data_IF_319891110130
#
_entry.id   IF_319891110130
#
_cell.length_a   1.000
_cell.length_b   1.000
_cell.length_c   1.000
_cell.angle_alpha   90.00
_cell.angle_beta   90.00
_cell.angle_gamma   90.00
#
_symmetry.space_group_name_H-M   'P 1'
#
loop_
_entity.id
_entity.type
_entity.pdbx_description
1 polymer ?
#
# COMPACT_ATOMS: atom_id res chain seq x y z
N UNK A 1 -5.30 -41.96 4.24
CA UNK A 1 -5.31 -41.05 2.44
C UNK A 1 -5.64 -41.88 1.57
N UNK A 2 -6.41 -41.74 0.82
CA UNK A 2 -6.27 -42.51 -0.56
C UNK A 2 -5.06 -42.41 -1.84
N UNK A 3 -5.14 -42.62 -2.57
CA UNK A 3 -3.72 -42.97 -3.39
C UNK A 3 -3.90 -41.75 -4.24
N UNK A 4 -5.04 -40.92 -4.45
CA UNK A 4 -5.68 -39.89 -5.37
C UNK A 4 -5.19 -38.76 -5.02
N UNK A 5 -5.14 -38.42 -3.84
CA UNK A 5 -4.94 -37.07 -2.29
C UNK A 5 -3.31 -37.05 -2.69
N UNK A 6 -2.88 -38.10 -2.42
CA UNK A 6 -1.34 -37.89 -2.51
C UNK A 6 -0.48 -37.71 -4.28
N UNK A 7 -1.29 -38.09 -4.94
CA UNK A 7 -1.34 -38.09 -6.45
C UNK A 7 -0.88 -36.83 -6.53
N UNK A 8 -2.25 -35.81 -5.96
CA UNK A 8 -2.64 -34.39 -6.47
C UNK A 8 -1.76 -33.85 -6.12
N UNK A 9 -1.30 -33.82 -4.38
CA UNK A 9 0.19 -32.88 -3.74
C UNK A 9 1.13 -33.04 -4.38
N UNK A 10 1.35 -34.19 -4.96
CA UNK A 10 3.13 -34.47 -5.37
C UNK A 10 3.18 -34.03 -6.93
N UNK A 11 2.08 -34.40 -8.02
CA UNK A 11 2.08 -33.57 -9.06
C UNK A 11 2.12 -32.01 -9.37
N UNK A 12 1.32 -31.45 -8.29
CA UNK A 12 1.84 -30.10 -8.03
C UNK A 12 3.09 -29.80 -8.86
N UNK A 13 2.79 -28.77 -10.11
CA UNK A 13 4.57 -28.73 -10.47
C UNK A 13 5.15 -27.44 -10.66
N UNK A 14 5.94 -26.81 -9.63
CA UNK A 14 6.13 -25.38 -9.15
C UNK A 14 7.42 -25.17 -10.46
N UNK A 15 6.44 -23.95 -11.35
CA UNK A 15 6.99 -22.96 -11.94
C UNK A 15 8.96 -22.14 -11.92
N UNK A 16 8.17 -22.12 -10.65
CA UNK A 16 9.06 -20.17 -9.90
C UNK A 16 9.33 -20.58 -8.68
N UNK A 17 10.56 -20.43 -8.44
CA UNK A 17 10.75 -20.15 -7.10
C UNK A 17 9.86 -19.37 -6.58
N UNK A 18 9.61 -20.22 -4.80
CA UNK A 18 8.83 -19.82 -4.20
C UNK A 18 9.51 -17.81 -3.20
N UNK A 19 10.51 -17.84 -3.27
CA UNK A 19 11.58 -17.08 -2.88
C UNK A 19 11.85 -15.75 -3.82
N UNK A 20 12.46 -15.91 -5.16
CA UNK A 20 13.10 -15.32 -6.04
C UNK A 20 12.39 -15.18 -7.65
N UNK A 21 11.70 -15.83 -7.86
CA UNK A 21 10.72 -15.83 -8.81
C UNK A 21 11.35 -16.13 -9.92
N UNK A 22 12.81 -16.60 -10.04
CA UNK A 22 13.46 -17.39 -11.06
C UNK A 22 12.58 -18.33 -11.84
N UNK A 23 12.63 -18.34 -12.81
CA UNK A 23 12.15 -19.96 -13.70
C UNK A 23 12.82 -20.97 -13.21
N UNK A 24 11.73 -22.48 -12.14
CA UNK A 24 12.98 -23.27 -11.51
C UNK A 24 13.33 -24.58 -13.11
N UNK A 25 14.79 -24.93 -13.36
CA UNK A 25 15.11 -24.92 -14.53
C UNK A 25 15.47 -27.06 -14.52
N UNK A 26 15.70 -27.05 -12.94
CA UNK A 26 16.01 -28.46 -12.65
C UNK A 26 15.15 -29.18 -11.91
N UNK A 27 14.94 -30.71 -12.00
CA UNK A 27 14.15 -31.42 -11.15
C UNK A 27 13.97 -31.34 -9.92
N UNK A 28 15.17 -30.62 -8.93
CA UNK A 28 15.49 -31.18 -7.52
C UNK A 28 14.27 -30.05 -7.39
N UNK A 29 14.88 -28.75 -8.07
CA UNK A 29 14.19 -27.32 -7.34
C UNK A 29 12.94 -27.05 -7.58
N UNK A 30 12.53 -27.62 -8.97
CA UNK A 30 11.12 -27.60 -9.31
C UNK A 30 10.32 -29.18 -8.17
N UNK A 31 10.97 -29.98 -7.67
CA UNK A 31 10.03 -30.87 -6.41
C UNK A 31 10.47 -30.32 -5.38
N UNK A 32 11.05 -29.04 -5.13
CA UNK A 32 11.41 -28.53 -3.98
C UNK A 32 10.18 -27.10 -4.18
N UNK A 33 10.14 -26.57 -5.25
CA UNK A 33 9.23 -25.06 -5.28
C UNK A 33 10.18 -23.97 -4.74
N UNK A 34 11.84 -24.34 -4.78
CA UNK A 34 13.01 -23.52 -4.42
C UNK A 34 14.24 -23.28 -5.21
N UNK A 35 14.39 -22.70 -6.25
CA UNK A 35 15.86 -22.02 -6.62
C UNK A 35 17.12 -22.73 -5.85
N UNK A 36 18.02 -22.97 -6.40
CA UNK A 36 18.94 -23.46 -5.25
C UNK A 36 20.09 -22.68 -4.64
N UNK A 37 20.07 -21.43 -5.60
CA UNK A 37 20.45 -20.31 -4.30
C UNK A 37 19.78 -19.73 -3.25
N UNK A 38 18.69 -19.89 -3.53
CA UNK A 38 17.34 -19.78 -2.29
C UNK A 38 17.28 -21.11 -1.40
N UNK A 39 17.51 -21.89 -1.95
CA UNK A 39 17.63 -23.35 -1.20
C UNK A 39 18.91 -23.09 -0.32
N UNK A 40 19.95 -22.80 -0.66
CA UNK A 40 21.29 -22.43 0.20
C UNK A 40 20.81 -21.10 1.40
N UNK A 41 20.85 -20.42 0.97
CA UNK A 41 20.32 -19.32 1.96
C UNK A 41 19.41 -19.60 2.61
N UNK A 42 18.62 -19.68 2.30
CA UNK A 42 16.80 -19.81 3.35
C UNK A 42 16.76 -20.94 3.47
N UNK A 43 16.90 -22.66 3.53
CA UNK A 43 16.63 -23.75 3.11
C UNK A 43 17.51 -24.64 3.84
N UNK A 44 17.96 -24.32 5.08
CA UNK A 44 19.55 -25.23 5.51
C UNK A 44 18.92 -26.46 6.14
N UNK A 45 19.42 -27.67 5.05
CA UNK A 45 18.96 -28.65 4.66
C UNK A 45 19.74 -29.31 6.54
N UNK A 46 20.56 -28.70 7.55
CA UNK A 46 21.01 -29.67 8.23
C UNK A 46 20.04 -29.06 9.89
N UNK A 47 18.97 -28.03 9.54
CA UNK A 47 18.24 -27.21 10.46
C UNK A 47 17.72 -28.83 11.41
N UNK A 48 17.66 -28.63 12.20
CA UNK A 48 16.72 -29.40 13.56
C UNK A 48 15.39 -29.38 13.91
N UNK A 49 14.52 -30.13 13.43
CA UNK A 49 13.12 -30.29 13.44
C UNK A 49 12.61 -30.81 14.82
N UNK A 50 12.34 -30.20 16.14
CA UNK A 50 12.17 -30.86 17.30
C UNK A 50 10.49 -31.61 17.21
N UNK A 51 10.25 -32.31 17.96
CA UNK A 51 8.99 -32.95 18.03
C UNK A 51 7.88 -31.93 18.63
N UNK A 52 8.46 -30.74 19.32
CA UNK A 52 7.24 -29.86 19.66
C UNK A 52 7.43 -28.88 18.63
N UNK A 53 8.05 -28.75 18.25
CA UNK A 53 7.92 -27.53 16.63
C UNK A 53 6.96 -28.42 15.11
N UNK A 54 7.41 -29.78 15.27
CA UNK A 54 6.04 -30.32 14.89
C UNK A 54 5.03 -30.22 15.31
N UNK A 55 4.77 -30.34 16.48
CA UNK A 55 3.32 -30.13 17.10
C UNK A 55 2.71 -28.57 17.21
N UNK A 56 3.54 -28.15 17.35
CA UNK A 56 2.47 -26.24 17.15
C UNK A 56 2.91 -26.06 15.60
N UNK A 57 4.10 -26.35 14.37
CA UNK A 57 3.28 -26.48 13.08
C UNK A 57 2.44 -27.07 12.76
N UNK A 58 1.81 -28.40 12.87
CA UNK A 58 0.15 -28.70 12.82
C UNK A 58 -0.52 -27.90 12.97
N UNK A 59 -0.24 -27.88 14.66
CA UNK A 59 -1.51 -26.79 15.29
C UNK A 59 -1.79 -25.58 14.07
N UNK A 60 -0.51 -24.97 13.80
CA UNK A 60 -0.57 -23.44 12.86
C UNK A 60 -1.40 -24.06 11.28
N UNK A 61 -0.87 -25.24 10.93
CA UNK A 61 -1.57 -25.62 9.76
C UNK A 61 -3.51 -26.06 9.56
N UNK A 62 -3.35 -26.91 11.16
CA UNK A 62 -5.04 -27.10 10.97
C UNK A 62 -5.64 -25.83 11.38
N UNK A 63 -5.47 -24.70 12.23
CA UNK A 63 -6.15 -23.25 12.18
C UNK A 63 -5.89 -22.49 10.95
N UNK A 64 -4.83 -23.17 10.24
CA UNK A 64 -4.93 -22.34 8.87
C UNK A 64 -6.05 -22.12 7.77
N UNK A 65 -6.19 -21.03 6.90
CA UNK A 65 -6.91 -21.45 5.91
C UNK A 65 -6.72 -22.25 4.74
N UNK A 66 -5.61 -23.21 4.96
CA UNK A 66 -5.28 -23.90 3.93
C UNK A 66 -6.49 -25.35 3.15
N UNK A 67 -6.00 -25.29 2.03
CA UNK A 67 -6.67 -26.72 1.59
C UNK A 67 -6.63 -28.10 2.56
N UNK A 68 -7.54 -28.55 2.52
CA UNK A 68 -8.54 -29.54 3.09
C UNK A 68 -7.30 -31.04 3.20
N UNK A 69 -6.83 -31.12 1.68
CA UNK A 69 -5.82 -31.80 1.34
C UNK A 69 -4.45 -31.59 1.68
N UNK A 70 -3.70 -30.49 1.96
CA UNK A 70 -3.00 -29.82 2.58
C UNK A 70 -2.40 -30.24 4.22
N UNK A 71 -4.11 -30.07 4.86
CA UNK A 71 -4.25 -30.48 5.99
C UNK A 71 -4.32 -31.66 6.57
N UNK A 72 -4.88 -32.69 5.52
CA UNK A 72 -4.62 -34.21 5.24
C UNK A 72 -3.45 -34.88 5.21
N UNK A 73 -2.67 -34.14 4.64
CA UNK A 73 -1.30 -34.73 4.29
C UNK A 73 -0.29 -34.22 5.37
N UNK A 74 -0.47 -33.40 6.10
CA UNK A 74 0.22 -32.63 7.45
C UNK A 74 0.10 -33.77 8.63
N UNK A 75 -1.01 -34.09 8.82
CA UNK A 75 -1.85 -35.64 9.49
C UNK A 75 -0.88 -36.76 8.85
N UNK A 76 -0.75 -37.32 8.04
CA UNK A 76 0.04 -38.70 7.17
C UNK A 76 1.67 -38.28 7.31
N UNK A 77 1.86 -37.31 7.29
CA UNK A 77 3.72 -37.07 7.36
C UNK A 77 4.23 -35.90 9.03
N UNK A 78 3.73 -36.07 9.74
CA UNK A 78 3.76 -36.14 10.89
C UNK A 78 5.27 -36.47 11.30
N UNK A 79 5.26 -37.65 11.31
CA UNK A 79 6.87 -38.13 11.26
C UNK A 79 7.68 -37.98 10.21
N UNK A 80 7.34 -37.60 9.50
CA UNK A 80 8.75 -36.78 8.32
C UNK A 80 8.56 -35.15 8.20
N UNK A 81 8.51 -34.26 9.21
CA UNK A 81 8.55 -32.78 9.17
C UNK A 81 9.03 -32.25 8.11
N UNK A 82 10.25 -32.35 7.63
CA UNK A 82 11.09 -32.10 6.31
C UNK A 82 10.41 -32.53 5.09
N UNK A 83 9.83 -33.21 5.11
CA UNK A 83 8.88 -34.06 3.38
C UNK A 83 7.90 -32.62 3.24
N UNK A 84 7.04 -32.88 4.72
CA UNK A 84 6.18 -31.97 4.55
C UNK A 84 6.18 -30.67 4.59
N UNK A 85 7.21 -29.86 5.28
CA UNK A 85 7.56 -28.59 5.31
C UNK A 85 7.97 -28.77 3.27
N UNK A 86 8.74 -29.48 2.84
CA UNK A 86 9.29 -29.06 1.20
C UNK A 86 7.65 -29.62 0.43
N UNK A 87 6.54 -29.76 1.09
CA UNK A 87 5.45 -29.90 0.53
C UNK A 87 4.42 -28.40 0.33
N UNK A 88 5.14 -27.90 1.51
CA UNK A 88 4.52 -26.43 1.90
C UNK A 88 5.20 -25.84 1.06
N UNK A 89 6.78 -25.52 1.15
CA UNK A 89 7.10 -24.61 -0.19
C UNK A 89 6.93 -24.76 -1.41
N UNK A 90 6.85 -25.90 -1.81
CA UNK A 90 5.92 -26.15 -3.32
C UNK A 90 4.55 -25.80 -3.59
N UNK A 91 3.77 -25.81 -2.54
CA UNK A 91 2.05 -25.35 -2.22
C UNK A 91 2.17 -23.80 -2.33
N UNK A 92 3.21 -22.47 -1.87
CA UNK A 92 3.41 -21.73 -1.96
C UNK A 92 4.54 -21.19 -3.24
N UNK A 93 4.67 -22.12 -4.12
CA UNK A 93 5.68 -21.18 -5.16
C UNK A 93 4.34 -21.98 -6.12
N UNK A 94 3.57 -22.92 -6.53
CA UNK A 94 2.07 -23.21 -7.22
C UNK A 94 1.04 -22.27 -6.59
N UNK A 95 1.21 -21.76 -5.94
CA UNK A 95 -0.05 -20.68 -5.28
C UNK A 95 0.44 -19.35 -5.05
N UNK A 96 1.61 -18.79 -5.66
CA UNK A 96 2.47 -17.34 -5.10
C UNK A 96 1.71 -16.82 -5.17
N UNK A 97 0.39 -16.19 -6.38
CA UNK A 97 -0.34 -15.11 -6.29
C UNK A 97 -1.52 -15.11 -5.42
N UNK A 98 -1.98 -16.27 -5.02
CA UNK A 98 -2.54 -16.34 -3.48
C UNK A 98 -1.87 -15.97 -2.16
N UNK A 99 -1.82 -14.74 -2.02
CA UNK A 99 -1.23 -14.04 -0.81
C UNK A 99 -1.42 -15.29 0.47
N UNK A 100 -2.84 -15.13 0.57
CA UNK A 100 -3.53 -15.26 2.38
C UNK A 100 -2.98 -16.86 2.29
N UNK A 101 -2.76 -17.78 0.96
CA UNK A 101 -2.23 -19.22 1.39
C UNK A 101 -0.33 -18.89 1.51
N UNK A 102 0.18 -18.33 0.55
CA UNK A 102 1.54 -18.13 0.92
C UNK A 102 1.90 -17.45 2.74
N UNK A 103 0.93 -16.89 2.68
CA UNK A 103 0.86 -16.51 4.81
C UNK A 103 0.66 -17.82 5.41
N UNK A 104 0.00 -18.20 5.47
CA UNK A 104 -0.39 -19.49 6.51
C UNK A 104 0.56 -20.22 6.06
N UNK A 105 1.27 -20.72 4.96
CA UNK A 105 2.33 -21.48 4.07
C UNK A 105 3.73 -20.80 5.23
N UNK A 106 3.41 -19.60 5.30
CA UNK A 106 5.26 -19.30 6.08
C UNK A 106 4.66 -19.17 7.27
N UNK A 107 3.71 -18.93 7.91
CA UNK A 107 2.96 -19.38 9.49
C UNK A 107 3.56 -20.83 9.73
N UNK A 108 3.12 -21.69 8.86
CA UNK A 108 3.64 -23.41 9.05
C UNK A 108 5.27 -23.22 8.97
N UNK A 109 5.81 -22.96 8.39
CA UNK A 109 6.94 -22.85 7.89
C UNK A 109 8.18 -22.29 8.91
N UNK A 110 7.88 -21.54 9.73
CA UNK A 110 8.18 -20.28 10.83
C UNK A 110 7.93 -21.58 12.11
N UNK A 111 6.87 -21.86 12.13
CA UNK A 111 6.91 -22.92 13.59
C UNK A 111 7.74 -24.25 13.56
N UNK A 112 8.21 -24.50 11.71
CA UNK A 112 9.24 -25.57 12.10
C UNK A 112 10.58 -25.09 12.27
N UNK A 113 10.49 -23.78 12.20
CA UNK A 113 11.86 -22.82 12.92
C UNK A 113 12.80 -22.71 11.60
N UNK A 114 11.51 -22.57 10.18
CA UNK A 114 12.82 -21.74 9.05
C UNK A 114 11.95 -20.64 9.27
N UNK A 115 12.53 -19.74 10.39
CA UNK A 115 11.86 -18.22 10.27
C UNK A 115 13.06 -17.40 9.22
N UNK A 116 13.71 -17.76 8.18
CA UNK A 116 14.55 -16.90 7.48
C UNK A 116 13.80 -17.25 6.13
N UNK A 117 13.23 -18.00 6.16
CA UNK A 117 12.50 -18.33 4.41
C UNK A 117 11.07 -18.13 5.06
N UNK A 118 10.85 -18.32 5.81
CA UNK A 118 9.40 -17.83 6.32
C UNK A 118 9.35 -15.55 6.04
N UNK A 119 10.27 -14.96 7.01
CA UNK A 119 10.44 -13.86 6.77
C UNK A 119 10.35 -13.47 5.34
N UNK A 120 11.40 -14.55 4.56
CA UNK A 120 11.51 -13.70 2.93
C UNK A 120 9.91 -14.35 2.35
N UNK A 121 9.27 -15.50 2.63
CA UNK A 121 8.04 -15.56 1.86
C UNK A 121 6.87 -14.37 2.27
N UNK A 122 7.20 -14.09 3.55
CA UNK A 122 6.19 -12.49 3.79
C UNK A 122 6.72 -11.41 3.25
N UNK A 123 8.45 -11.07 3.18
CA UNK A 123 8.28 -9.68 2.71
C UNK A 123 8.28 -9.70 1.31
N UNK A 124 8.15 -10.83 0.49
CA UNK A 124 7.58 -10.43 -1.10
C UNK A 124 6.46 -10.06 -1.06
N UNK A 125 5.53 -10.18 -0.44
CA UNK A 125 3.79 -10.42 -0.42
C UNK A 125 3.68 -9.39 0.17
N UNK A 126 4.04 -8.89 1.55
CA UNK A 126 3.55 -7.94 2.29
C UNK A 126 3.58 -6.04 1.60
N UNK A 127 3.22 -5.24 1.90
CA UNK A 127 3.31 -3.90 1.37
C UNK A 127 3.79 -2.86 2.35
N UNK A 128 3.31 -3.22 3.69
CA UNK A 128 3.56 -2.53 4.60
C UNK A 128 4.28 -3.40 6.02
N UNK A 129 5.43 -3.34 5.93
CA UNK A 129 6.19 -3.88 6.72
C UNK A 129 6.72 -2.65 8.35
N UNK A 130 6.52 -2.99 9.85
CA UNK A 130 6.77 -2.69 10.57
C UNK A 130 7.56 -3.48 11.59
N UNK A 131 8.86 -2.49 11.96
CA UNK A 131 10.17 -3.62 12.37
C UNK A 131 10.26 -2.75 13.47
N UNK A 132 11.16 -3.17 14.74
CA UNK A 132 11.95 -2.29 14.97
C UNK A 132 13.36 -1.72 14.75
N UNK A 133 13.30 -0.55 14.82
CA UNK A 133 14.47 0.34 14.11
C UNK A 133 15.63 -0.26 14.67
N UNK A 134 16.15 -0.51 13.09
CA UNK A 134 17.58 -1.14 13.29
C UNK A 134 18.91 -0.28 14.08
N UNK A 135 18.54 0.64 13.74
CA UNK A 135 19.55 1.54 14.66
C UNK A 135 19.33 2.34 16.43
N UNK A 136 18.20 1.92 16.56
CA UNK A 136 17.49 1.75 17.90
C UNK A 136 17.15 0.32 18.33
N UNK A 137 18.09 -0.53 18.73
CA UNK A 137 17.71 -1.76 19.39
C UNK A 137 17.01 -2.21 20.88
N UNK A 138 16.76 -0.74 21.55
CA UNK A 138 16.14 -0.79 22.50
C UNK A 138 14.88 -0.58 22.22
N UNK A 139 14.20 -0.28 21.09
CA UNK A 139 13.35 -0.68 21.39
C UNK A 139 12.30 0.68 21.03
N UNK A 140 12.63 1.78 21.60
CA UNK A 140 12.20 3.23 21.35
C UNK A 140 11.47 3.65 19.96
N UNK A 141 12.28 2.94 18.93
CA UNK A 141 11.82 3.53 17.52
C UNK A 141 11.36 2.46 16.98
N UNK A 142 10.72 2.96 15.77
CA UNK A 142 9.97 1.57 15.05
C UNK A 142 10.54 2.29 13.79
N UNK A 143 10.69 1.22 12.69
CA UNK A 143 10.54 1.51 10.99
C UNK A 143 9.52 0.78 10.46
N UNK A 144 8.90 1.69 9.71
CA UNK A 144 7.49 1.46 8.77
C UNK A 144 8.28 1.15 7.63
N UNK A 145 8.75 0.37 6.75
CA UNK A 145 8.71 0.57 4.97
C UNK A 145 7.29 -0.03 4.01
N UNK A 146 7.15 0.86 3.47
CA UNK A 146 5.43 1.08 2.92
C UNK A 146 5.84 1.32 1.22
N UNK A 147 4.69 0.71 0.46
CA UNK A 147 4.49 0.75 -1.02
C UNK A 147 4.90 2.82 -1.04
N UNK A 148 4.62 3.05 -2.15
CA UNK A 148 4.66 4.68 -2.28
C UNK A 148 3.07 4.52 -2.50
N UNK A 149 3.16 6.17 -1.32
CA UNK A 149 1.60 6.25 -0.91
C UNK A 149 1.53 7.91 -0.87
N UNK A 150 1.36 8.30 -1.54
CA UNK A 150 1.04 9.93 -1.51
C UNK A 150 0.69 10.56 -0.08
N UNK A 151 -0.37 10.10 0.28
CA UNK A 151 -0.99 10.20 1.04
C UNK A 151 -0.59 10.35 2.48
N UNK A 152 -0.27 8.21 2.26
CA UNK A 152 0.65 8.20 3.51
C UNK A 152 1.76 8.73 4.09
N UNK A 153 2.90 9.41 2.61
CA UNK A 153 3.94 9.99 3.29
C UNK A 153 3.96 11.59 3.72
N UNK A 154 2.51 12.15 3.34
CA UNK A 154 2.00 13.13 3.74
C UNK A 154 1.40 12.97 5.41
N UNK A 155 0.70 12.20 5.33
CA UNK A 155 0.66 12.00 7.52
C UNK A 155 1.26 11.80 8.00
N UNK A 156 2.52 10.76 7.57
CA UNK A 156 3.87 10.00 8.51
C UNK A 156 4.65 11.36 8.87
N UNK A 157 5.15 12.38 7.98
CA UNK A 157 5.90 13.44 8.60
C UNK A 157 5.21 14.77 9.11
N UNK A 158 4.20 14.55 9.76
CA UNK A 158 3.60 15.42 10.62
C UNK A 158 4.14 14.58 12.36
N UNK A 159 4.15 13.70 11.89
CA UNK A 159 4.84 12.48 12.86
C UNK A 159 5.89 13.02 14.38
N UNK A 160 5.51 14.31 15.45
CA UNK A 160 6.86 14.47 15.78
C UNK A 160 8.05 13.23 15.92
N UNK A 161 9.12 13.92 15.67
CA UNK A 161 10.43 13.23 15.60
C UNK A 161 10.57 11.72 15.07
N UNK A 162 9.80 11.99 13.55
CA UNK A 162 9.81 11.13 12.23
C UNK A 162 10.89 11.52 11.39
N UNK A 163 11.83 10.07 11.06
CA UNK A 163 12.89 10.39 10.12
C UNK A 163 12.64 9.70 8.74
N UNK A 164 13.10 10.34 7.87
CA UNK A 164 13.36 9.43 6.61
C UNK A 164 14.73 7.89 6.99
N UNK A 165 13.87 6.57 7.06
CA UNK A 165 14.69 5.52 7.39
C UNK A 165 15.53 4.77 5.50
N UNK A 166 16.33 4.38 5.75
CA UNK A 166 16.60 3.47 4.98
C UNK A 166 16.14 2.62 3.70
N UNK A 167 15.46 2.18 2.50
CA UNK A 167 14.85 2.11 1.44
C UNK A 167 14.96 0.30 1.62
N UNK A 168 14.30 -0.25 1.80
CA UNK A 168 13.76 -1.73 1.36
C UNK A 168 13.42 -2.33 0.54
N UNK A 169 14.40 -2.57 -0.70
CA UNK A 169 14.10 -3.14 -2.01
C UNK A 169 13.31 -1.78 -2.47
N UNK A 170 12.05 -1.95 -2.56
CA UNK A 170 10.97 -0.65 -3.49
C UNK A 170 9.86 -0.14 -2.38
N UNK A 171 10.54 -0.43 -1.02
CA UNK A 171 9.50 0.35 -0.18
C UNK A 171 10.13 1.29 0.31
N UNK A 172 9.72 2.81 0.47
CA UNK A 172 9.97 3.90 1.33
C UNK A 172 9.74 3.45 2.70
N UNK A 173 11.01 3.97 3.69
CA UNK A 173 11.46 3.52 4.97
C UNK A 173 10.66 5.02 5.64
N UNK A 174 10.51 4.96 6.89
CA UNK A 174 10.11 5.61 7.93
C UNK A 174 10.20 5.74 9.29
N UNK A 175 11.16 6.07 9.95
CA UNK A 175 11.75 5.72 11.25
C UNK A 175 10.92 6.61 12.46
N UNK A 176 10.17 6.40 13.68
CA UNK A 176 9.60 7.22 14.25
C UNK A 176 9.52 6.44 15.80
N UNK A 177 9.29 7.37 16.76
CA UNK A 177 8.59 6.81 17.96
C UNK A 177 7.79 6.16 18.41
N UNK A 178 7.92 5.00 19.59
CA UNK A 178 7.04 3.68 19.43
C UNK A 178 6.21 4.09 19.95
N UNK A 179 5.86 5.43 20.91
CA UNK A 179 4.39 5.75 21.30
C UNK A 179 3.59 5.93 20.15
N UNK A 180 4.28 6.58 19.25
CA UNK A 180 3.09 6.50 17.77
C UNK A 180 3.23 5.19 17.21
N UNK A 181 2.96 4.21 17.26
CA UNK A 181 2.71 3.05 16.70
C UNK A 181 1.36 2.91 16.47
N UNK A 182 -0.03 3.43 17.42
CA UNK A 182 -1.28 3.25 16.92
C UNK A 182 -1.57 4.27 15.73
N UNK A 183 -1.04 5.43 15.84
CA UNK A 183 -0.96 6.24 15.08
C UNK A 183 -0.81 5.70 13.72
N UNK A 184 0.32 5.45 13.29
CA UNK A 184 1.02 4.99 12.13
C UNK A 184 0.14 3.70 11.46
N UNK A 185 -0.16 2.49 12.46
CA UNK A 185 -1.27 1.49 12.57
C UNK A 185 -2.38 1.87 12.04
N UNK A 186 -3.54 2.90 12.41
CA UNK A 186 -4.25 3.86 11.64
C UNK A 186 -4.39 4.42 10.37
N UNK A 187 -3.11 4.92 10.00
CA UNK A 187 -2.34 5.74 8.67
C UNK A 187 -1.92 4.61 7.89
N UNK A 188 -1.58 3.44 8.07
CA UNK A 188 -1.67 2.57 7.29
C UNK A 188 -2.42 1.81 7.05
N UNK A 189 -3.32 1.23 7.90
CA UNK A 189 -5.04 0.87 7.62
C UNK A 189 -5.63 1.72 6.36
N UNK A 190 -5.52 2.60 6.70
CA UNK A 190 -6.38 3.70 5.59
C UNK A 190 -5.39 3.95 4.14
N UNK A 191 -4.38 4.16 4.62
CA UNK A 191 -3.37 4.26 2.76
C UNK A 191 -3.23 2.60 2.30
N UNK A 192 -3.47 1.76 2.95
CA UNK A 192 -3.17 0.50 2.05
C UNK A 192 -4.12 -0.58 2.60
N UNK A 193 -5.63 0.00 2.54
CA UNK A 193 -6.75 -0.96 2.88
C UNK A 193 -6.67 -2.51 2.06
N UNK A 194 -7.21 -3.19 3.23
CA UNK A 194 -7.17 -4.33 2.52
C UNK A 194 -5.56 -5.20 2.59
N UNK A 195 -4.55 -4.39 2.25
CA UNK A 195 -3.30 -4.93 2.17
C UNK A 195 -2.42 -5.47 3.26
N UNK A 196 -1.61 -6.49 2.58
CA UNK A 196 -0.63 -7.43 3.54
C UNK A 196 0.10 -6.52 4.21
N UNK A 197 0.13 -6.72 5.61
CA UNK A 197 1.37 -6.01 6.24
C UNK A 197 1.55 -7.09 7.40
N UNK A 198 2.86 -6.92 7.79
CA UNK A 198 3.69 -7.47 8.48
C UNK A 198 3.77 -6.67 9.64
N UNK A 199 3.62 -6.79 11.11
CA UNK A 199 3.65 -5.57 12.27
C UNK A 199 4.73 -6.80 13.27
N UNK A 200 5.97 -5.94 13.43
CA UNK A 200 6.28 -6.23 14.56
C UNK A 200 6.17 -7.99 14.84
N UNK A 201 6.72 -8.38 13.50
CA UNK A 201 6.70 -10.13 13.14
C UNK A 201 5.49 -10.97 13.48
N UNK A 202 4.34 -9.93 13.32
CA UNK A 202 3.12 -10.40 13.15
C UNK A 202 2.31 -10.10 11.72
N UNK A 203 1.97 -11.21 11.06
CA UNK A 203 1.61 -10.77 9.94
C UNK A 203 -0.03 -10.92 9.90
N UNK A 204 -0.80 -9.89 9.36
CA UNK A 204 -2.49 -9.99 8.74
C UNK A 204 -2.90 -9.12 7.99
N UNK A 205 -3.62 -8.92 7.38
CA UNK A 205 -4.18 -8.08 5.95
C UNK A 205 -5.21 -6.69 7.35
N UNK A 206 -4.49 -5.51 7.01
CA UNK A 206 -4.79 -4.56 7.38
C UNK A 206 -6.63 -4.16 7.00
N UNK A 207 -7.37 -4.93 7.84
CA UNK A 207 -8.75 -4.30 8.30
C UNK A 207 -8.82 -2.32 8.00
N UNK A 208 -9.31 -1.94 7.12
CA UNK A 208 -10.24 -0.33 7.37
C UNK A 208 -11.21 -0.56 8.06
N UNK A 209 -11.32 -0.24 9.39
CA UNK A 209 -12.67 -0.32 10.27
C UNK A 209 -13.42 1.15 10.16
N UNK A 210 -13.93 1.13 9.51
CA UNK A 210 -14.96 2.38 8.92
C UNK A 210 -14.57 3.28 8.48
N UNK A 211 -15.12 4.74 7.99
CA UNK A 211 -14.87 5.96 7.45
C UNK A 211 -14.61 6.98 8.87
N UNK A 212 -13.19 6.71 8.99
CA UNK A 212 -12.52 7.58 9.73
C UNK A 212 -11.67 8.49 9.35
N UNK A 213 -12.10 9.64 9.18
CA UNK A 213 -11.11 10.77 8.58
C UNK A 213 -10.07 10.90 9.02
N UNK A 214 -9.02 9.94 8.20
CA UNK A 214 -7.51 10.32 9.14
C UNK A 214 -7.57 11.33 9.12
N UNK A 215 -7.61 12.77 8.06
CA UNK A 215 -7.46 13.54 8.49
C UNK A 215 -7.50 14.80 9.79
N UNK A 216 -9.01 14.40 10.32
CA UNK A 216 -9.31 14.56 11.38
C UNK A 216 -8.45 13.81 12.80
N UNK A 217 -8.24 12.51 12.50
CA UNK A 217 -7.68 12.24 13.71
C UNK A 217 -6.26 12.88 13.68
N UNK A 218 -5.00 12.92 12.82
CA UNK A 218 -4.71 13.34 12.35
C UNK A 218 -4.04 15.12 13.07
N UNK A 219 -4.80 15.72 12.57
CA UNK A 219 -5.29 17.36 12.66
C UNK A 219 -5.56 16.91 14.89
N UNK A 220 -6.18 16.32 15.25
CA UNK A 220 -6.42 15.85 16.43
C UNK A 220 -5.24 16.12 17.38
N UNK A 221 -4.70 14.63 16.94
CA UNK A 221 -3.05 14.09 17.52
C UNK A 221 -1.78 15.00 17.40
N UNK A 222 -2.18 15.59 15.85
CA UNK A 222 -0.67 16.56 15.23
C UNK A 222 -1.06 17.44 14.32
N UNK A 223 -1.75 18.76 15.30
CA UNK A 223 -2.59 19.47 14.27
C UNK A 223 -1.16 20.32 13.45
N UNK A 224 -1.64 20.57 12.56
CA UNK A 224 -0.88 21.32 11.57
C UNK A 224 -0.28 22.43 12.03
N UNK A 225 1.11 22.74 11.99
CA UNK A 225 1.87 24.47 12.35
C UNK A 225 1.25 25.58 11.82
N UNK A 226 0.86 26.22 12.82
CA UNK A 226 0.03 27.41 12.40
C UNK A 226 0.44 28.30 10.86
N UNK A 227 -0.31 28.37 9.99
CA UNK A 227 -0.06 28.96 9.10
C UNK A 227 0.66 30.53 9.30
N UNK A 228 1.96 30.21 8.87
CA UNK A 228 2.16 32.04 8.73
C UNK A 228 1.67 32.75 8.07
N UNK A 229 0.85 33.54 8.62
CA UNK A 229 -0.22 34.60 7.72
C UNK A 229 0.94 34.97 6.97
N UNK A 230 0.61 35.06 5.55
CA UNK A 230 0.86 35.13 4.42
C UNK A 230 1.01 36.56 3.85
N UNK A 231 0.75 37.30 4.67
CA UNK A 231 0.75 39.03 4.52
C UNK A 231 1.10 39.66 6.02
N UNK A 232 1.88 39.50 6.93
CA UNK A 232 2.33 40.91 7.97
C UNK A 232 1.93 42.15 7.08
N UNK A 233 1.09 42.85 7.30
CA UNK A 233 1.01 44.38 6.11
C UNK A 233 2.05 44.79 6.12
N UNK A 234 3.10 45.25 5.21
CA UNK A 234 4.13 45.86 5.18
C UNK A 234 3.81 47.12 5.84
N UNK A 235 4.52 48.24 6.36
CA UNK A 235 4.70 49.09 6.89
C UNK A 235 4.38 49.99 6.00
N UNK A 236 2.80 51.00 5.80
CA UNK A 236 2.15 51.32 4.55
C UNK A 236 3.45 52.36 3.87
N UNK A 237 3.21 51.99 2.55
CA UNK A 237 3.93 52.44 1.87
C UNK A 237 3.36 54.06 1.71
N UNK A 238 4.12 55.35 1.45
CA UNK A 238 3.89 56.79 1.51
C UNK A 238 2.92 56.77 -0.01
N UNK A 239 1.41 57.27 -0.30
CA UNK A 239 0.13 57.14 -0.95
C UNK A 239 0.97 57.94 -2.15
N UNK A 240 1.42 57.74 -3.15
CA UNK A 240 1.28 58.16 -4.66
C UNK A 240 0.18 57.73 -5.40
N UNK A 241 -0.74 58.68 -5.81
CA UNK A 241 -1.97 58.86 -6.41
C UNK A 241 -1.97 57.34 -7.01
N UNK A 242 -3.40 56.46 -6.94
CA UNK A 242 -3.66 55.49 -7.83
C UNK A 242 -3.72 54.99 -8.73
N UNK A 243 -2.76 53.99 -9.92
CA UNK A 243 -3.44 53.80 -11.25
C UNK A 243 -4.73 53.21 -11.25
N UNK A 244 -5.67 53.42 -11.81
CA UNK A 244 -7.20 53.06 -12.18
C UNK A 244 -7.07 51.45 -11.75
N UNK A 245 -8.42 51.19 -10.91
CA UNK A 245 -8.86 49.94 -10.58
C UNK A 245 -8.28 48.69 -11.79
N UNK A 246 -8.02 48.02 -11.40
CA UNK A 246 -7.67 46.41 -12.32
C UNK A 246 -8.90 46.07 -12.68
N UNK A 247 -9.52 45.71 -13.11
CA UNK A 247 -10.60 44.61 -13.23
C UNK A 247 -9.97 43.31 -13.25
N UNK A 248 -10.99 42.73 -12.13
CA UNK A 248 -10.75 41.38 -11.89
C UNK A 248 -10.45 40.55 -13.23
N UNK A 249 -9.71 39.70 -13.88
CA UNK A 249 -9.95 38.53 -15.20
C UNK A 249 -11.07 38.12 -14.79
N UNK A 250 -11.80 37.91 -16.16
CA UNK A 250 -13.16 37.05 -16.68
C UNK A 250 -12.99 35.97 -16.05
N UNK A 251 -13.44 35.53 -15.69
CA UNK A 251 -14.06 33.98 -15.35
C UNK A 251 -13.69 32.64 -16.32
N UNK A 252 -14.27 33.50 -17.49
CA UNK A 252 -14.30 32.68 -19.14
C UNK A 252 -14.03 34.17 -19.45
N UNK A 253 -12.86 33.49 -20.69
CA UNK A 253 -12.43 34.35 -21.52
C UNK A 253 -12.37 33.75 -22.64
N UNK A 254 -12.86 34.63 -23.85
CA UNK A 254 -12.69 33.33 -25.08
C UNK A 254 -11.43 34.02 -25.85
N UNK A 255 -10.67 32.74 -26.32
CA UNK A 255 -9.36 33.20 -27.20
C UNK A 255 -9.45 34.02 -27.97
N UNK A 256 -8.02 34.41 -28.36
CA UNK A 256 -7.93 34.91 -29.51
C UNK A 256 -8.41 35.17 -30.90
N UNK A 257 -8.61 33.71 -31.00
CA UNK A 257 -8.88 32.88 -32.35
C UNK A 257 -9.98 33.28 -32.37
N UNK A 258 -11.20 33.21 -31.26
CA UNK A 258 -12.65 33.31 -31.48
C UNK A 258 -13.58 32.29 -30.96
N UNK A 259 -12.81 31.06 -31.16
CA UNK A 259 -13.18 29.20 -31.17
C UNK A 259 -12.97 28.56 -30.20
N UNK A 260 -12.38 29.07 -29.14
CA UNK A 260 -12.52 28.38 -28.13
C UNK A 260 -12.47 29.36 -26.77
N UNK A 261 -12.93 28.55 -26.04
CA UNK A 261 -13.07 29.33 -24.70
C UNK A 261 -12.68 28.85 -23.22
N UNK A 262 -11.74 29.66 -22.86
CA UNK A 262 -10.94 29.26 -21.28
C UNK A 262 -11.85 29.50 -20.77
N UNK A 263 -11.99 29.08 -19.32
CA UNK A 263 -12.84 28.59 -18.25
C UNK A 263 -11.84 28.24 -16.91
N UNK A 264 -11.29 29.56 -16.39
CA UNK A 264 -10.53 29.60 -14.98
C UNK A 264 -11.14 29.45 -13.80
N UNK A 265 -11.83 28.51 -13.34
CA UNK A 265 -12.46 28.37 -12.27
C UNK A 265 -11.35 28.70 -10.82
N UNK A 266 -12.06 29.82 -10.05
CA UNK A 266 -10.89 30.33 -8.96
C UNK A 266 -10.97 29.14 -7.61
N UNK A 267 -11.91 28.26 -7.54
CA UNK A 267 -11.32 27.08 -6.45
C UNK A 267 -12.14 25.52 -6.96
N UNK A 268 -11.37 24.81 -6.90
CA UNK A 268 -12.32 23.06 -7.16
C UNK A 268 -13.95 22.97 -6.84
N UNK A 269 -14.81 22.93 -7.84
CA UNK A 269 -16.37 22.72 -7.12
C UNK A 269 -16.83 21.23 -7.98
N UNK A 270 -16.90 20.31 -7.81
CA UNK A 270 -17.38 18.99 -8.00
C UNK A 270 -18.69 19.45 -8.84
N UNK A 271 -19.39 19.97 -7.67
CA UNK A 271 -21.08 20.18 -8.67
C UNK A 271 -20.94 20.95 -10.13
N UNK A 272 -19.83 22.22 -9.99
CA UNK A 272 -19.67 22.69 -11.15
C UNK A 272 -19.27 21.95 -12.17
N UNK A 273 -18.34 21.39 -11.85
CA UNK A 273 -17.29 20.25 -13.23
C UNK A 273 -18.62 19.19 -13.30
N UNK A 274 -19.14 18.06 -12.75
CA UNK A 274 -20.32 17.64 -13.06
C UNK A 274 -21.13 18.28 -13.93
N UNK A 275 -21.86 19.24 -13.72
CA UNK A 275 -22.64 20.08 -14.33
C UNK A 275 -22.23 20.54 -16.10
N UNK A 276 -20.44 20.88 -15.75
CA UNK A 276 -19.60 20.96 -17.60
C UNK A 276 -19.59 19.97 -17.96
N UNK A 277 -19.93 18.69 -17.20
CA UNK A 277 -19.21 17.48 -17.91
C UNK A 277 -20.88 17.11 -18.64
N UNK A 278 -21.89 17.30 -17.91
CA UNK A 278 -22.99 17.43 -18.43
C UNK A 278 -23.63 18.03 -19.76
N UNK A 279 -23.04 19.06 -19.62
CA UNK A 279 -23.34 20.34 -21.06
C UNK A 279 -22.14 20.07 -22.24
N UNK A 280 -20.95 19.99 -21.89
CA UNK A 280 -19.76 20.13 -23.15
C UNK A 280 -19.65 18.97 -22.90
N UNK A 281 -20.09 18.41 -24.44
CA UNK A 281 -19.60 16.46 -24.60
C UNK A 281 -18.07 16.15 -23.99
N UNK A 282 -17.63 15.14 -24.26
CA UNK A 282 -16.09 14.83 -23.54
C UNK A 282 -15.10 14.94 -25.22
N UNK A 283 -15.97 15.15 -26.01
CA UNK A 283 -14.50 15.31 -27.48
C UNK A 283 -14.62 16.16 -27.58
N UNK A 284 -15.16 17.57 -26.85
CA UNK A 284 -15.26 18.77 -27.37
C UNK A 284 -14.85 19.95 -25.96
N UNK A 285 -14.44 19.28 -24.74
CA UNK A 285 -13.63 19.23 -23.93
C UNK A 285 -12.19 18.94 -23.41
N UNK A 286 -11.50 20.01 -22.99
CA UNK A 286 -9.84 19.77 -22.52
C UNK A 286 -9.36 20.33 -21.19
N UNK A 287 -8.69 19.54 -20.70
CA UNK A 287 -8.32 20.20 -19.16
C UNK A 287 -6.51 20.15 -19.43
N UNK A 288 -5.94 21.64 -19.27
CA UNK A 288 -4.67 21.77 -19.31
C UNK A 288 -3.82 21.79 -18.65
N UNK A 289 -4.37 21.00 -17.28
CA UNK A 289 -3.81 21.45 -15.75
C UNK A 289 -4.41 22.45 -14.84
N UNK A 290 -5.11 23.37 -15.26
CA UNK A 290 -5.37 24.64 -14.78
C UNK A 290 -6.46 25.61 -15.10
N UNK A 291 -7.09 24.84 -16.23
CA UNK A 291 -7.92 25.76 -16.96
C UNK A 291 -9.12 24.28 -18.22
N UNK A 292 -10.29 24.83 -17.82
CA UNK A 292 -11.01 24.01 -19.10
C UNK A 292 -10.93 24.80 -20.35
N UNK A 293 -11.42 23.71 -21.10
CA UNK A 293 -11.56 24.58 -22.11
C UNK A 293 -12.55 23.94 -23.56
N UNK A 294 -13.47 24.72 -24.11
CA UNK A 294 -14.52 24.33 -24.89
C UNK A 294 -14.77 24.91 -26.30
N UNK A 295 -15.50 24.36 -27.25
CA UNK A 295 -15.68 25.49 -28.35
C UNK A 295 -16.71 26.96 -27.67
N UNK A 296 -16.21 27.77 -28.58
CA UNK A 296 -17.27 29.03 -28.44
C UNK A 296 -18.83 28.94 -28.10
N UNK A 297 -19.40 28.28 -29.20
CA UNK A 297 -20.45 27.77 -29.27
C UNK A 297 -21.39 27.48 -27.71
N UNK A 298 -20.47 27.16 -26.51
CA UNK A 298 -21.04 26.84 -25.42
C UNK A 298 -20.91 28.36 -24.33
N UNK A 299 -20.59 29.10 -24.93
CA UNK A 299 -20.69 30.65 -24.08
C UNK A 299 -21.50 30.75 -23.21
N UNK A 300 -22.87 30.89 -23.49
CA UNK A 300 -24.27 31.27 -22.87
C UNK A 300 -24.35 30.60 -21.85
N UNK A 301 -24.18 29.49 -21.65
CA UNK A 301 -24.50 27.86 -20.94
C UNK A 301 -23.32 28.27 -20.07
N UNK A 302 -22.06 28.39 -20.42
CA UNK A 302 -20.63 27.84 -19.84
C UNK A 302 -20.66 29.08 -18.20
N UNK A 303 -20.98 30.41 -18.94
CA UNK A 303 -21.11 31.34 -18.20
C UNK A 303 -22.27 31.59 -16.84
N UNK A 304 -23.63 31.46 -17.60
CA UNK A 304 -24.51 30.79 -16.65
C UNK A 304 -24.24 29.90 -15.53
N UNK A 305 -23.37 28.73 -15.61
CA UNK A 305 -23.19 27.59 -15.18
C UNK A 305 -21.86 28.02 -14.07
N UNK A 306 -20.63 28.99 -14.72
CA UNK A 306 -20.10 29.76 -13.68
C UNK A 306 -20.74 30.75 -12.82
N UNK A 307 -21.47 31.56 -13.08
CA UNK A 307 -22.43 32.60 -12.37
C UNK A 307 -22.90 31.84 -11.21
N UNK A 308 -23.80 30.19 -11.73
CA UNK A 308 -24.59 30.32 -10.87
C UNK A 308 -23.96 29.06 -9.32
N UNK A 309 -22.80 28.69 -9.72
CA UNK A 309 -21.54 27.93 -8.88
C UNK A 309 -20.79 28.65 -8.61
N UNK A 310 -19.79 29.91 -8.79
CA UNK A 310 -19.19 30.59 -8.37
C UNK A 310 -19.53 32.53 -7.70
N UNK A 311 -20.55 32.92 -8.19
CA UNK A 311 -20.93 34.06 -7.90
C UNK A 311 -21.78 34.32 -6.87
N UNK A 312 -22.74 33.47 -6.55
CA UNK A 312 -23.52 33.40 -5.52
C UNK A 312 -23.12 32.89 -3.91
N UNK A 313 -22.07 32.65 -3.92
CA UNK A 313 -21.25 32.43 -2.42
C UNK A 313 -20.64 33.96 -2.33
N UNK A 314 -20.72 34.98 -1.00
CA UNK A 314 -20.75 35.94 -0.46
C UNK A 314 -19.02 35.41 -0.05
#
# INVERSE_FOLDING_TARGET
MDAQTWLDITTLTATHCCVCRAHLTDAISINRGLGPICSHHFYKVEHEITADMVEVALGVVFASGLDPQVKSTAKHLKDRPRDFCNILVKWASAHYDDRAVVFDVADAIAAFGFVELAAKLREDRTKVHLRVDATDPTGGRLTIHTGRSHNFDRYIRRIPGVTQAPKEGRYEGWSFPKEHENAVLIMAGFGFPNEWATLVNKTGRLKARGWYDVQAVMDALYPPPPRKPLFQPAPAPVQLPLPAPVVPPSIVQVTPDGKTLEIRTPKWNGNWLQAFKTLVPWKLRAWTGSMWTCPATFKAEVEKLVTLHFQTQP
#
